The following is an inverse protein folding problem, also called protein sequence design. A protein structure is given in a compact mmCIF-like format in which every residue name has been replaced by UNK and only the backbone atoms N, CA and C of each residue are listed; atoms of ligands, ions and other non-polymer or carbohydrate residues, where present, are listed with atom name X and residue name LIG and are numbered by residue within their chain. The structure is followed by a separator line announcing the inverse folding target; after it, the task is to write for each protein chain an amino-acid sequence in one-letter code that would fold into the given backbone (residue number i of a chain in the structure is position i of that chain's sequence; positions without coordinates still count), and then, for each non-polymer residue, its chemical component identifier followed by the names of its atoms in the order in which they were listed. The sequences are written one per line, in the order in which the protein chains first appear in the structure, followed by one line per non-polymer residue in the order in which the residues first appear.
data_IF_525650845980
#
_entry.id   IF_525650845980
#
_cell.length_a   1.000
_cell.length_b   1.000
_cell.length_c   1.000
_cell.angle_alpha   90.00
_cell.angle_beta   90.00
_cell.angle_gamma   90.00
#
_symmetry.space_group_name_H-M   'P 1'
#
loop_
_entity.id
_entity.type
_entity.pdbx_description
1 polymer ?
#
# COMPACT_ATOMS: atom_id res chain seq x y z
N UNK A 1 -3.28 0.02 -21.49
CA UNK A 1 -2.74 -0.98 -20.61
C UNK A 1 -2.27 -0.02 -19.44
N UNK A 2 -2.30 -0.17 -18.28
CA UNK A 2 -1.68 0.27 -17.21
C UNK A 2 -0.13 -0.21 -16.80
N UNK A 3 0.50 0.44 -16.50
CA UNK A 3 1.94 -0.07 -15.85
C UNK A 3 1.77 -0.06 -14.30
N UNK A 4 1.93 -1.36 -14.08
CA UNK A 4 1.72 -1.89 -12.58
C UNK A 4 2.59 -0.93 -11.55
N UNK A 5 3.54 -0.80 -12.28
CA UNK A 5 4.54 0.17 -11.57
C UNK A 5 4.12 2.02 -11.82
N UNK A 6 3.35 2.06 -12.26
CA UNK A 6 2.76 3.75 -12.12
C UNK A 6 1.67 3.30 -11.04
N UNK A 7 1.02 2.33 -10.99
CA UNK A 7 -0.07 2.40 -9.99
C UNK A 7 0.67 2.30 -8.58
N UNK A 8 1.68 1.28 -8.35
CA UNK A 8 2.15 1.07 -6.90
C UNK A 8 3.15 2.56 -6.78
N UNK A 9 3.27 3.42 -7.76
CA UNK A 9 3.46 4.88 -6.94
C UNK A 9 2.18 5.54 -6.86
N UNK A 10 1.38 5.44 -7.84
CA UNK A 10 0.40 6.15 -7.54
C UNK A 10 -0.65 5.65 -5.97
N UNK A 11 -0.51 4.85 -5.50
CA UNK A 11 -0.19 3.39 -4.09
C UNK A 11 0.50 4.53 -3.46
N UNK A 12 1.86 4.33 -3.18
CA UNK A 12 2.88 5.18 -2.56
C UNK A 12 2.37 6.57 -1.79
N UNK A 13 1.82 7.42 -3.36
CA UNK A 13 1.26 8.65 -2.66
C UNK A 13 0.14 8.81 -1.77
N UNK A 14 -1.07 8.18 -2.39
CA UNK A 14 -1.99 8.05 -1.35
C UNK A 14 -1.53 7.19 -0.04
N UNK A 15 -0.64 6.32 0.37
CA UNK A 15 -0.18 6.61 1.75
C UNK A 15 0.26 7.60 2.17
N UNK A 16 1.08 7.91 1.97
CA UNK A 16 2.24 8.93 2.28
C UNK A 16 1.10 10.51 2.48
N UNK A 17 -0.03 10.35 1.57
CA UNK A 17 -0.63 11.41 2.11
C UNK A 17 -1.24 11.39 2.97
N UNK A 18 -2.11 10.00 3.39
CA UNK A 18 -2.68 9.73 4.71
C UNK A 18 -1.75 9.40 5.68
N UNK A 19 -0.63 9.16 5.51
CA UNK A 19 0.63 9.26 6.75
C UNK A 19 0.76 10.56 7.22
N UNK A 20 1.05 11.57 6.46
CA UNK A 20 1.31 12.89 6.63
C UNK A 20 -0.15 13.45 7.49
N UNK A 21 -1.64 13.23 6.93
CA UNK A 21 -2.04 14.03 7.42
C UNK A 21 -2.77 13.29 9.00
N UNK A 22 -2.38 11.81 9.38
CA UNK A 22 -2.37 11.73 10.36
C UNK A 22 -1.12 12.02 11.43
N UNK A 23 -0.49 12.48 11.01
CA UNK A 23 0.90 12.90 11.92
C UNK A 23 0.23 14.77 11.88
N UNK A 24 -0.59 15.16 11.21
CA UNK A 24 -1.04 16.54 11.44
C UNK A 24 -2.39 17.19 12.41
N UNK A 25 -3.28 15.34 12.37
CA UNK A 25 -4.01 15.48 13.82
C UNK A 25 -3.80 14.92 14.89
N UNK A 26 -2.68 15.10 15.13
CA UNK A 26 -2.11 14.98 17.02
C UNK A 26 -2.73 14.43 17.76
N UNK A 27 -3.90 13.56 17.35
CA UNK A 27 -4.49 12.74 18.32
C UNK A 27 -4.37 11.16 18.24
N UNK A 28 -4.26 10.82 19.92
CA UNK A 28 -3.46 9.53 20.01
C UNK A 28 -4.65 8.70 19.46
N UNK A 29 -5.88 8.62 19.13
CA UNK A 29 -6.84 7.26 19.08
C UNK A 29 -6.26 6.92 17.54
N UNK A 30 -5.28 7.78 17.12
CA UNK A 30 -4.71 7.41 15.54
C UNK A 30 -3.26 6.62 15.74
N UNK A 31 -3.04 6.47 16.99
CA UNK A 31 -1.53 6.02 17.34
C UNK A 31 -1.18 4.40 16.57
N UNK A 32 -2.07 3.51 16.27
CA UNK A 32 -2.15 2.47 15.59
C UNK A 32 -1.98 2.56 14.22
N UNK A 33 -3.40 3.00 13.96
CA UNK A 33 -3.43 3.65 12.13
C UNK A 33 -1.77 3.91 12.01
N UNK A 34 -1.17 5.26 12.65
CA UNK A 34 0.19 5.86 12.50
C UNK A 34 1.21 4.21 12.51
N UNK A 35 0.89 3.28 13.05
CA UNK A 35 1.89 2.32 12.88
C UNK A 35 1.83 0.98 11.58
N UNK A 36 0.53 0.97 11.06
CA UNK A 36 0.06 0.48 10.55
C UNK A 36 -0.06 1.08 9.21
N UNK A 37 -0.16 2.33 8.54
CA UNK A 37 0.37 2.95 7.99
C UNK A 37 2.02 3.30 7.76
N UNK A 38 2.58 3.56 8.51
CA UNK A 38 3.68 3.04 8.29
C UNK A 38 4.27 1.73 7.88
N UNK A 39 4.04 0.50 8.36
CA UNK A 39 4.14 -0.36 7.79
C UNK A 39 3.58 -0.45 6.03
N UNK A 40 2.82 -0.13 6.05
CA UNK A 40 2.45 -0.19 4.47
C UNK A 40 2.97 1.03 3.17
N UNK A 41 3.69 1.74 4.10
CA UNK A 41 4.83 3.06 3.39
C UNK A 41 5.80 1.93 2.96
N UNK A 42 6.84 1.14 4.34
CA UNK A 42 7.62 0.10 3.93
C UNK A 42 7.47 -0.46 2.70
N UNK A 43 6.25 -1.90 3.03
CA UNK A 43 5.92 -2.47 1.61
C UNK A 43 5.68 -2.13 0.74
N UNK A 44 4.98 -0.94 0.40
CA UNK A 44 4.89 -0.13 -1.27
C UNK A 44 6.01 0.17 -1.47
N UNK A 45 6.96 0.71 -0.98
CA UNK A 45 8.63 1.14 -1.56
C UNK A 45 9.01 -0.13 -2.11
N UNK A 46 9.18 -1.22 -1.30
CA UNK A 46 9.49 -2.55 -1.75
C UNK A 46 9.13 -2.75 -2.75
N UNK A 47 7.66 -2.75 -2.96
CA UNK A 47 7.26 -3.01 -4.41
C UNK A 47 7.57 -2.48 -5.25
N UNK A 48 8.02 -1.21 -5.51
CA UNK A 48 8.52 -0.01 -6.09
C UNK A 48 9.43 -0.33 -7.84
N UNK A 49 9.12 0.12 -8.50
CA UNK A 49 9.92 0.02 -10.03
C UNK A 49 10.58 -1.31 -9.90
N UNK A 50 9.76 -2.52 -9.76
CA UNK A 50 9.81 -3.95 -10.26
C UNK A 50 9.49 -4.37 -11.60
N UNK A 51 10.52 -4.67 -12.45
CA UNK A 51 9.56 -4.98 -14.16
C UNK A 51 8.90 -6.25 -13.94
N UNK A 52 8.52 -6.86 -13.02
CA UNK A 52 7.43 -8.01 -12.97
C UNK A 52 6.39 -7.24 -13.20
N UNK A 53 5.65 -6.07 -12.24
CA UNK A 53 4.49 -5.30 -12.32
C UNK A 53 3.82 -5.25 -13.61
N UNK A 54 4.83 -5.18 -14.62
CA UNK A 54 4.49 -5.15 -15.82
C UNK A 54 3.45 -6.20 -16.40
N UNK A 55 3.55 -7.29 -15.85
CA UNK A 55 2.75 -8.59 -16.16
C UNK A 55 1.38 -8.21 -16.18
N UNK A 56 0.45 -8.66 -16.39
CA UNK A 56 -0.91 -8.99 -16.04
C UNK A 56 -1.40 -8.78 -14.63
N UNK A 57 -0.85 -10.29 -14.47
CA UNK A 57 -0.88 -10.31 -12.75
C UNK A 57 -0.66 -9.37 -11.86
N UNK A 58 0.89 -8.68 -12.04
CA UNK A 58 1.53 -7.37 -11.22
C UNK A 58 0.57 -6.33 -11.43
N UNK A 59 -0.09 -6.23 -12.60
CA UNK A 59 -1.12 -4.82 -12.50
C UNK A 59 -2.06 -5.01 -12.07
N UNK A 60 -2.58 -6.52 -11.89
CA UNK A 60 -3.77 -6.85 -11.55
C UNK A 60 -4.31 -6.40 -9.97
N UNK A 61 -2.70 -7.26 -9.31
CA UNK A 61 -2.48 -7.24 -7.48
C UNK A 61 -1.83 -5.36 -7.33
N UNK A 62 -1.45 -4.73 -8.01
CA UNK A 62 -1.17 -3.28 -8.06
C UNK A 62 -2.32 -2.73 -7.99
N UNK A 63 -3.29 -2.98 -8.96
CA UNK A 63 -4.80 -2.21 -9.04
C UNK A 63 -5.63 -2.53 -7.67
N UNK A 64 -5.40 -3.81 -6.96
CA UNK A 64 -6.11 -3.88 -5.78
C UNK A 64 -5.40 -3.28 -4.39
N UNK A 65 -4.26 -3.25 -4.41
CA UNK A 65 -3.35 -2.54 -3.62
C UNK A 65 -3.84 -0.99 -3.30
N UNK A 66 -3.95 -0.54 -4.77
CA UNK A 66 -4.64 1.14 -5.12
C UNK A 66 -5.91 1.20 -4.24
N UNK A 67 -7.00 0.57 -4.87
CA UNK A 67 -8.58 0.30 -4.70
C UNK A 67 -8.28 0.27 -2.91
N UNK A 68 -7.37 -0.08 -2.27
CA UNK A 68 -7.77 -0.51 -0.93
C UNK A 68 -6.90 0.98 -0.29
N UNK A 69 -5.90 1.53 -0.14
CA UNK A 69 -5.58 2.52 -0.39
C UNK A 69 -6.47 4.02 -0.61
N UNK A 70 -7.37 3.84 -1.38
CA UNK A 70 -8.65 4.77 -1.72
C UNK A 70 -9.39 4.76 -0.95
N UNK A 71 -9.42 3.24 -0.43
CA UNK A 71 -10.73 3.05 0.61
C UNK A 71 -10.19 3.35 1.93
N UNK A 72 -9.33 3.21 2.01
CA UNK A 72 -8.47 3.79 3.48
C UNK A 72 -8.39 5.11 3.69
N UNK A 73 -8.01 6.34 2.75
CA UNK A 73 -8.25 7.57 2.47
C UNK A 73 -9.40 8.00 2.74
N UNK A 74 -10.23 7.20 2.11
CA UNK A 74 -11.84 8.10 2.31
C UNK A 74 -12.22 7.12 3.58
N UNK A 75 -11.44 6.63 4.34
CA UNK A 75 -12.22 6.19 6.04
C UNK A 75 -11.27 7.03 7.12
N UNK A 76 -10.80 7.76 6.63
CA UNK A 76 -9.59 8.41 7.43
C UNK A 76 -10.17 9.60 8.69
N UNK A 77 -11.07 9.36 8.70
CA UNK A 77 -12.48 9.89 9.65
C UNK A 77 -13.14 8.83 10.75
N UNK A 78 -12.92 7.77 10.50
CA UNK A 78 -13.03 6.40 11.31
C UNK A 78 -11.81 6.00 11.66
N UNK A 79 -11.74 6.16 12.84
CA UNK A 79 -10.45 5.11 13.19
C UNK A 79 -10.55 3.58 13.63
N UNK A 80 -11.75 3.37 13.68
CA UNK A 80 -11.78 1.58 13.42
C UNK A 80 -12.28 1.05 12.04
N UNK A 81 -12.62 1.96 10.87
CA UNK A 81 -12.96 1.59 9.55
C UNK A 81 -11.15 1.54 8.94
N UNK A 82 -10.71 2.62 9.15
CA UNK A 82 -9.49 3.04 9.02
C UNK A 82 -7.85 1.98 9.04
N UNK A 83 -8.24 1.62 10.74
CA UNK A 83 -7.69 0.86 10.96
C UNK A 83 -7.61 -0.74 10.27
N UNK A 84 -8.63 -1.33 10.10
CA UNK A 84 -8.91 -2.38 9.34
C UNK A 84 -8.96 -2.44 7.94
N UNK A 85 -9.02 -1.26 7.20
CA UNK A 85 -7.82 -1.00 5.74
C UNK A 85 -6.66 -0.69 5.61
N UNK A 86 -6.51 -0.14 6.53
CA UNK A 86 -4.31 -0.34 6.78
C UNK A 86 -4.14 -1.17 7.12
N UNK A 87 -4.52 -2.53 7.80
CA UNK A 87 -4.33 -3.63 8.25
C UNK A 87 -4.53 -4.29 6.74
N UNK A 88 -5.67 -4.70 6.25
CA UNK A 88 -6.01 -5.23 4.66
C UNK A 88 -4.85 -4.76 3.63
N UNK A 89 -4.60 -3.31 3.67
CA UNK A 89 -3.88 -2.89 2.21
C UNK A 89 -2.01 -3.66 2.76
N UNK A 90 -2.03 -2.83 4.17
CA UNK A 90 -0.39 -3.81 4.66
C UNK A 90 -0.20 -5.77 4.01
N UNK A 91 -1.32 -6.27 4.77
CA UNK A 91 -1.03 -7.55 4.36
C UNK A 91 -1.10 -7.75 2.23
N UNK A 92 -1.83 -6.90 1.87
CA UNK A 92 -2.05 -6.70 0.79
C UNK A 92 -0.43 -6.81 -0.42
N UNK A 93 0.08 -5.76 0.71
CA UNK A 93 1.15 -5.38 0.16
C UNK A 93 2.59 -6.01 0.30
N UNK A 94 2.40 -6.61 1.61
CA UNK A 94 3.46 -7.34 2.00
C UNK A 94 3.24 -8.61 0.88
N UNK A 95 2.05 -9.31 0.46
CA UNK A 95 1.89 -10.32 -0.33
C UNK A 95 2.35 -10.22 -1.65
N UNK A 96 2.61 -8.89 -2.13
CA UNK A 96 2.69 -8.37 -3.23
C UNK A 96 4.18 -8.60 -3.55
N UNK A 97 4.95 -7.44 -1.89
CA UNK A 97 6.03 -7.64 -2.15
C UNK A 97 7.23 -9.05 -1.87
N UNK A 98 6.22 -10.13 -1.13
CA UNK A 98 6.98 -11.98 -1.40
C UNK A 98 7.07 -12.32 -2.53
N UNK A 99 5.50 -12.01 -3.42
CA UNK A 99 5.18 -12.28 -4.93
C UNK A 99 6.67 -11.73 -5.81
N UNK A 100 6.94 -10.59 -5.86
CA UNK A 100 8.06 -9.77 -6.37
C UNK A 100 9.25 -10.68 -6.00
N UNK A 101 9.64 -10.97 -4.82
CA UNK A 101 10.56 -11.45 -4.31
C UNK A 101 10.92 -13.08 -4.80
N UNK A 102 9.98 -13.76 -4.75
CA UNK A 102 9.59 -15.18 -5.29
C UNK A 102 10.05 -14.75 -6.38
N UNK A 103 9.77 -14.08 -7.89
CA UNK A 103 9.43 -14.22 -8.82
C UNK A 103 11.15 -13.28 -9.73
N UNK A 104 11.48 -12.60 -8.77
CA UNK A 104 13.17 -12.26 -8.54
C UNK A 104 14.37 -13.03 -8.77
N UNK A 105 13.97 -14.47 -7.69
CA UNK A 105 14.81 -15.62 -7.57
C UNK A 105 14.78 -16.49 -8.77
N UNK A 106 13.45 -16.81 -8.97
CA UNK A 106 13.39 -17.40 -10.23
C UNK A 106 14.23 -17.12 -11.54
N UNK A 107 14.61 -15.91 -11.60
CA UNK A 107 15.12 -15.61 -12.67
C UNK A 107 16.38 -15.11 -12.51
N UNK A 108 16.97 -16.10 -11.66
CA UNK A 108 18.95 -16.21 -11.36
C UNK A 108 19.43 -17.65 -11.91
#
# INVERSE_FOLDING_TARGET
MGDGRQIINETYKIIKEVSEELERQKDNRFEDLKKDVGVCLKWVQKCQNKVWLRSKEGTDLAQGCKDEAEELRKHLTDASVACEAALNLSMQLESLAKIIASKATVLT
#
